data_IF_703126595419
#
_entry.id   IF_703126595419
#
_cell.length_a   1.000
_cell.length_b   1.000
_cell.length_c   1.000
_cell.angle_alpha   90.00
_cell.angle_beta   90.00
_cell.angle_gamma   90.00
#
_symmetry.space_group_name_H-M   'P 1'
#
loop_
_entity.id
_entity.type
_entity.pdbx_description
1 polymer ?
#
# COMPACT_ATOMS: atom_id res chain seq x y z
N UNK A 1 73.45 -16.82 9.07
CA UNK A 1 72.16 -17.52 9.84
C UNK A 1 71.12 -16.63 9.35
N UNK A 2 70.27 -17.78 8.80
CA UNK A 2 69.17 -17.15 7.56
C UNK A 2 67.69 -17.22 8.63
N UNK A 3 67.02 -16.43 8.20
CA UNK A 3 65.89 -15.97 8.48
C UNK A 3 64.74 -16.34 7.77
N UNK A 4 63.47 -17.30 8.72
CA UNK A 4 62.76 -18.01 7.85
C UNK A 4 61.37 -17.70 8.15
N UNK A 5 60.79 -17.04 7.05
CA UNK A 5 59.77 -15.62 7.11
C UNK A 5 58.46 -16.95 7.02
N UNK A 6 57.48 -17.51 7.72
CA UNK A 6 56.40 -18.02 7.48
C UNK A 6 55.39 -17.15 7.07
N UNK A 7 55.58 -17.46 5.53
CA UNK A 7 54.12 -17.18 5.03
C UNK A 7 52.93 -18.08 5.39
N UNK A 8 51.68 -17.63 6.25
CA UNK A 8 50.67 -18.14 6.39
C UNK A 8 49.47 -17.68 5.34
N UNK A 9 49.65 -18.51 4.56
CA UNK A 9 48.22 -18.69 3.20
C UNK A 9 46.92 -19.30 4.02
N UNK A 10 46.14 -17.60 4.22
CA UNK A 10 45.17 -17.96 4.44
C UNK A 10 43.96 -18.31 3.12
N UNK A 11 44.08 -20.18 3.19
CA UNK A 11 42.81 -20.76 2.23
C UNK A 11 41.38 -20.38 2.29
N UNK A 12 41.04 -19.38 1.81
CA UNK A 12 39.91 -18.47 1.55
C UNK A 12 39.06 -19.87 1.48
N UNK A 13 38.23 -20.63 1.98
CA UNK A 13 37.41 -21.31 1.26
C UNK A 13 36.20 -20.42 0.80
N UNK A 14 35.80 -20.86 -0.48
CA UNK A 14 34.57 -20.72 -1.33
C UNK A 14 33.00 -20.56 0.19
N UNK A 15 32.88 -19.57 0.56
CA UNK A 15 31.52 -19.66 0.61
C UNK A 15 30.62 -20.53 0.01
N UNK A 16 30.08 -21.39 0.44
CA UNK A 16 29.40 -22.48 -0.91
C UNK A 16 27.81 -21.75 -0.63
N UNK A 17 27.47 -20.86 -1.40
CA UNK A 17 26.31 -20.69 -1.67
C UNK A 17 25.10 -21.83 -1.86
N UNK A 18 24.40 -21.80 -0.29
CA UNK A 18 23.50 -22.64 -0.11
C UNK A 18 22.71 -22.52 -1.26
N UNK A 19 22.47 -23.45 -2.55
CA UNK A 19 21.33 -23.24 -3.14
C UNK A 19 20.30 -23.71 -2.63
N UNK A 20 19.52 -22.78 -2.00
CA UNK A 20 18.51 -22.88 -1.74
C UNK A 20 17.42 -23.23 -2.91
N UNK A 21 16.72 -24.49 -1.91
CA UNK A 21 15.48 -24.78 -3.00
C UNK A 21 14.77 -23.23 -3.10
N UNK A 22 14.37 -22.92 -4.30
CA UNK A 22 13.27 -22.08 -4.36
C UNK A 22 12.08 -22.27 -4.07
N UNK A 23 11.61 -21.43 -2.96
CA UNK A 23 10.69 -21.75 -2.35
C UNK A 23 9.16 -22.01 -3.29
N UNK A 24 8.80 -22.81 -2.77
CA UNK A 24 7.71 -23.40 -3.80
C UNK A 24 6.91 -22.26 -4.61
N UNK A 25 6.62 -22.10 -5.44
CA UNK A 25 5.88 -20.99 -6.54
C UNK A 25 4.80 -20.28 -5.19
N UNK A 26 5.15 -19.30 -5.07
CA UNK A 26 4.35 -18.62 -3.70
C UNK A 26 2.70 -18.36 -4.39
N UNK A 27 2.02 -19.49 -3.51
CA UNK A 27 0.36 -18.92 -3.57
C UNK A 27 0.41 -17.41 -3.30
N UNK A 28 0.87 -16.00 -4.07
CA UNK A 28 0.60 -14.84 -4.22
C UNK A 28 -0.93 -13.91 -3.51
N UNK A 29 -1.93 -14.59 -3.61
CA UNK A 29 -3.27 -14.63 -3.43
C UNK A 29 -3.13 -14.46 -1.42
N UNK A 30 -2.49 -15.91 -1.17
CA UNK A 30 -3.14 -16.45 -0.16
C UNK A 30 -2.06 -15.92 0.43
N UNK A 31 -0.35 -15.29 0.28
CA UNK A 31 -0.06 -14.42 1.11
C UNK A 31 -0.36 -12.81 0.83
N UNK A 32 -0.80 -12.88 0.20
CA UNK A 32 -2.00 -11.25 0.09
C UNK A 32 -2.72 -11.19 1.21
N UNK A 33 -3.87 -12.64 1.17
CA UNK A 33 -4.66 -12.36 1.87
C UNK A 33 -3.95 -12.44 3.73
N UNK A 34 -3.26 -13.42 4.04
CA UNK A 34 -2.81 -13.39 5.24
C UNK A 34 -2.31 -11.70 5.93
N UNK A 35 -1.27 -10.89 4.98
CA UNK A 35 -1.29 -9.32 5.09
C UNK A 35 -2.39 -8.58 5.30
N UNK A 36 -3.73 -9.03 4.70
CA UNK A 36 -4.87 -7.91 4.46
C UNK A 36 -5.46 -8.43 6.02
N UNK A 37 -5.58 -9.41 6.51
CA UNK A 37 -6.48 -10.29 7.80
C UNK A 37 -5.64 -9.80 8.71
N UNK A 38 -3.87 -9.64 8.70
CA UNK A 38 -3.09 -9.00 9.91
C UNK A 38 -3.56 -7.28 9.60
N UNK A 39 -3.77 -7.11 8.33
CA UNK A 39 -3.77 -5.40 8.40
C UNK A 39 -4.90 -4.87 8.75
N UNK A 40 -5.92 -5.60 8.41
CA UNK A 40 -7.54 -5.35 8.95
C UNK A 40 -7.39 -5.12 10.82
N UNK A 41 -6.68 -5.83 11.06
CA UNK A 41 -6.46 -5.66 12.82
C UNK A 41 -5.52 -4.26 13.47
N UNK A 42 -4.62 -4.41 12.63
CA UNK A 42 -3.36 -3.47 13.01
C UNK A 42 -3.71 -1.84 12.53
N UNK A 43 -4.10 -1.62 11.78
CA UNK A 43 -4.70 -0.40 11.31
C UNK A 43 -5.54 0.22 11.80
N UNK A 44 -5.59 0.98 12.76
CA UNK A 44 -6.17 2.03 13.55
C UNK A 44 -6.95 2.78 12.88
N UNK A 45 -8.45 2.66 12.11
CA UNK A 45 -9.27 3.49 11.87
C UNK A 45 -9.51 4.86 12.39
N UNK A 46 -9.31 4.81 13.71
CA UNK A 46 -10.12 6.77 13.98
C UNK A 46 -8.75 7.69 13.71
N UNK A 47 -7.36 6.58 13.60
CA UNK A 47 -6.46 7.29 13.24
C UNK A 47 -6.15 7.70 11.50
N UNK A 48 -6.74 6.82 11.06
CA UNK A 48 -7.05 7.46 9.42
C UNK A 48 -7.70 8.01 9.19
N UNK A 49 -8.95 8.11 9.94
CA UNK A 49 -9.89 9.39 9.69
C UNK A 49 -9.18 10.76 9.86
N UNK A 50 -7.84 11.20 10.87
CA UNK A 50 -7.69 12.29 10.97
C UNK A 50 -6.53 12.70 10.57
N UNK A 51 -6.14 12.07 9.03
CA UNK A 51 -5.12 11.95 8.02
C UNK A 51 -5.70 13.55 7.14
N UNK A 52 -6.49 13.22 6.50
CA UNK A 52 -6.52 14.44 5.24
C UNK A 52 -7.33 15.90 5.97
N UNK A 53 -6.77 16.71 6.40
CA UNK A 53 -7.21 18.07 7.09
C UNK A 53 -8.35 18.51 6.14
N UNK A 54 -9.14 19.45 6.80
CA UNK A 54 -10.70 19.74 6.63
C UNK A 54 -9.98 20.65 5.76
N UNK A 55 -9.02 21.36 5.33
CA UNK A 55 -8.12 22.41 4.68
C UNK A 55 -8.34 21.67 3.10
N UNK A 56 -7.89 20.52 3.01
CA UNK A 56 -7.60 19.65 1.86
C UNK A 56 -9.27 19.43 1.30
N UNK A 57 -9.90 18.95 2.40
CA UNK A 57 -11.58 18.41 2.11
C UNK A 57 -12.23 19.63 1.26
N UNK A 58 -11.78 20.84 2.13
CA UNK A 58 -12.67 21.88 1.44
C UNK A 58 -12.22 21.90 -0.24
N UNK A 59 -11.03 22.18 -0.42
CA UNK A 59 -10.58 22.44 -1.73
C UNK A 59 -10.13 21.29 -3.00
N UNK A 60 -10.27 20.06 -2.07
CA UNK A 60 -10.18 18.93 -3.14
C UNK A 60 -11.54 19.12 -4.03
N UNK A 61 -12.55 19.51 -3.98
CA UNK A 61 -13.88 19.87 -4.98
C UNK A 61 -13.81 21.04 -5.61
N UNK A 62 -13.02 22.40 -5.26
CA UNK A 62 -13.06 23.13 -5.98
C UNK A 62 -12.52 23.87 -7.11
N UNK A 63 -12.74 24.52 -8.03
CA UNK A 63 -12.72 24.46 -9.49
C UNK A 63 -12.42 25.80 -9.52
N UNK A 64 -11.15 26.30 -9.39
CA UNK A 64 -10.49 27.61 -9.97
C UNK A 64 -10.46 27.62 -11.07
N UNK A 65 -10.78 28.52 -11.63
CA UNK A 65 -10.82 28.51 -13.51
C UNK A 65 -9.56 29.79 -13.52
N UNK A 66 -8.93 30.12 -12.80
CA UNK A 66 -7.75 30.56 -13.00
C UNK A 66 -6.38 29.87 -12.62
N UNK A 67 -6.83 28.80 -12.02
CA UNK A 67 -5.49 28.02 -11.43
C UNK A 67 -6.10 25.86 -11.49
N UNK A 68 -5.40 25.55 -12.35
CA UNK A 68 -6.13 23.96 -12.90
C UNK A 68 -5.83 23.46 -11.74
N UNK A 69 -5.25 23.93 -10.76
CA UNK A 69 -3.69 22.97 -9.98
C UNK A 69 -3.98 23.23 -8.32
N UNK A 70 -5.17 23.88 -8.03
CA UNK A 70 -5.46 24.55 -6.49
C UNK A 70 -5.68 23.35 -6.18
N UNK A 71 -6.20 22.17 -6.43
CA UNK A 71 -6.83 21.30 -5.36
C UNK A 71 -5.98 20.58 -4.60
N UNK A 72 -5.00 20.31 -5.79
CA UNK A 72 -3.71 19.35 -5.60
C UNK A 72 -2.66 20.01 -4.95
N UNK A 73 -2.38 21.41 -5.10
CA UNK A 73 -1.70 22.44 -4.21
C UNK A 73 -1.92 22.87 -3.11
N UNK A 74 -3.50 22.29 -2.51
CA UNK A 74 -3.91 22.52 -1.02
C UNK A 74 -4.47 21.49 -1.15
N UNK A 75 -3.85 20.35 -1.14
CA UNK A 75 -4.03 18.71 -0.39
C UNK A 75 -2.81 18.75 0.64
N UNK A 76 -3.18 18.88 1.51
CA UNK A 76 -2.27 18.56 2.90
C UNK A 76 -2.67 17.05 4.02
N UNK A 77 -2.03 16.79 5.17
CA UNK A 77 -2.60 15.93 5.72
C UNK A 77 -1.72 16.18 7.19
N UNK A 78 -2.47 16.00 8.11
CA UNK A 78 -1.90 16.23 9.26
C UNK A 78 -0.87 14.93 9.55
N UNK A 79 0.30 15.71 9.63
CA UNK A 79 1.21 14.63 9.83
C UNK A 79 1.95 13.72 10.45
N UNK A 80 1.51 13.93 11.63
CA UNK A 80 1.63 12.52 13.07
C UNK A 80 0.72 11.57 12.70
N UNK A 81 -0.85 11.70 12.36
CA UNK A 81 -1.20 10.40 11.90
C UNK A 81 -1.08 9.50 11.02
N UNK A 82 -0.47 10.50 9.87
CA UNK A 82 0.07 9.98 8.33
C UNK A 82 0.92 9.03 8.53
N UNK A 83 1.81 9.61 8.93
CA UNK A 83 3.25 9.11 9.63
C UNK A 83 3.30 8.06 10.21
N UNK A 84 2.64 7.56 11.37
CA UNK A 84 1.97 6.77 11.88
C UNK A 84 1.55 5.74 11.04
N UNK A 85 0.33 5.73 10.46
CA UNK A 85 -0.45 4.70 9.69
C UNK A 85 0.60 4.20 8.37
N UNK A 86 1.20 5.31 7.66
CA UNK A 86 2.18 5.17 7.04
C UNK A 86 3.52 3.78 7.24
N UNK A 87 4.05 4.42 8.03
CA UNK A 87 5.17 3.37 8.69
C UNK A 87 4.15 2.30 9.20
N UNK A 88 3.34 1.53 9.55
CA UNK A 88 2.56 0.27 9.75
C UNK A 88 2.34 -0.18 8.45
N UNK A 89 1.97 0.38 7.63
CA UNK A 89 1.71 0.06 5.89
C UNK A 89 2.81 -0.16 5.64
N UNK A 90 4.17 -0.09 6.08
CA UNK A 90 5.02 -0.02 5.06
C UNK A 90 5.63 -1.08 5.73
N UNK A 91 4.96 -1.26 7.05
CA UNK A 91 5.94 -3.22 7.67
C UNK A 91 4.85 -4.09 7.46
N UNK A 92 3.34 -3.78 6.90
CA UNK A 92 2.83 -4.58 6.27
C UNK A 92 3.16 -5.45 5.25
N UNK A 93 3.90 -4.42 4.50
CA UNK A 93 4.04 -4.95 2.87
C UNK A 93 5.78 -5.64 2.95
N UNK A 94 6.19 -5.81 4.08
CA UNK A 94 7.49 -6.71 4.32
C UNK A 94 7.05 -8.12 5.14
N UNK A 95 5.81 -8.11 5.59
CA UNK A 95 5.16 -9.54 6.12
C UNK A 95 5.34 -10.52 5.14
N UNK A 96 5.62 -9.89 3.25
CA UNK A 96 5.55 -10.86 2.23
C UNK A 96 7.36 -10.75 1.76
N UNK A 97 8.03 -12.22 1.09
CA UNK A 97 8.82 -12.25 0.33
C UNK A 97 9.39 -11.75 -0.88
N UNK A 98 8.47 -10.87 -1.18
CA UNK A 98 8.59 -10.16 -2.65
C UNK A 98 7.75 -8.50 -2.50
N UNK A 99 8.15 -7.77 -4.05
CA UNK A 99 7.42 -6.15 -3.53
C UNK A 99 6.22 -6.50 -3.53
N UNK A 100 5.42 -5.62 -2.45
CA UNK A 100 4.25 -5.21 -2.49
C UNK A 100 4.17 -4.19 -1.96
N UNK A 101 2.78 -3.17 -1.90
CA UNK A 101 2.69 -1.85 -1.25
C UNK A 101 0.94 -2.36 -0.16
N UNK A 102 0.98 -1.62 0.55
CA UNK A 102 -0.47 -2.27 1.34
C UNK A 102 -0.49 -0.17 1.56
N UNK A 103 -1.54 0.00 0.23
CA UNK A 103 -2.47 1.28 0.30
C UNK A 103 -3.59 1.60 1.17
N UNK A 104 -3.95 2.83 2.05
CA UNK A 104 -5.08 3.45 2.17
C UNK A 104 -5.80 4.02 1.50
N UNK A 105 -7.34 3.50 1.33
CA UNK A 105 -8.20 3.80 0.65
C UNK A 105 -9.55 4.43 1.63
N UNK A 106 -9.93 5.79 1.31
CA UNK A 106 -10.86 6.46 2.35
C UNK A 106 -11.95 7.10 1.43
N UNK A 107 -13.11 6.44 1.98
CA UNK A 107 -14.35 7.90 1.46
C UNK A 107 -14.39 9.01 1.94
N UNK A 108 -14.88 10.04 1.14
CA UNK A 108 -15.07 10.76 1.10
C UNK A 108 -16.46 11.58 2.25
N UNK A 109 -15.90 11.87 3.45
CA UNK A 109 -17.19 12.56 4.23
C UNK A 109 -18.20 13.54 3.33
N UNK A 110 -19.29 13.71 3.44
CA UNK A 110 -19.84 14.57 2.50
C UNK A 110 -20.43 14.45 1.12
N UNK A 111 -19.35 13.20 0.41
CA UNK A 111 -19.26 12.89 -0.56
C UNK A 111 -19.34 11.10 -0.43
N UNK A 112 -20.33 10.63 -0.25
CA UNK A 112 -20.21 8.75 -0.09
C UNK A 112 -19.83 8.25 -1.37
N UNK A 113 -20.58 8.61 -2.71
CA UNK A 113 -19.70 8.21 -3.76
C UNK A 113 -18.14 8.09 -4.29
N UNK A 114 -17.82 8.96 -3.50
CA UNK A 114 -16.23 9.24 -3.84
C UNK A 114 -15.56 8.26 -3.19
N UNK A 115 -14.31 7.92 -3.58
CA UNK A 115 -13.26 7.25 -2.52
C UNK A 115 -11.58 7.99 -3.43
N UNK A 116 -11.17 8.07 -2.41
CA UNK A 116 -9.55 8.39 -2.33
C UNK A 116 -8.05 7.52 -1.96
N UNK A 117 -6.77 7.41 -2.99
CA UNK A 117 -5.98 6.77 -1.87
C UNK A 117 -5.39 8.06 -1.16
N UNK A 118 -5.55 7.62 0.04
CA UNK A 118 -5.06 8.47 0.98
C UNK A 118 -3.56 8.58 1.50
N UNK A 119 -2.99 7.17 1.52
CA UNK A 119 -1.72 7.09 1.85
C UNK A 119 -1.58 5.66 0.51
N UNK A 120 0.33 6.32 -0.16
CA UNK A 120 0.43 5.27 -1.56
C UNK A 120 2.10 4.96 -0.72
N UNK A 121 2.38 3.52 -0.92
CA UNK A 121 4.15 3.22 -0.55
C UNK A 121 5.15 3.09 -1.76
N UNK A 122 6.01 2.41 -1.24
CA UNK A 122 7.36 2.49 -2.13
C UNK A 122 7.40 2.13 -3.54
N UNK A 123 6.86 1.09 -4.23
CA UNK A 123 6.57 0.54 -5.45
C UNK A 123 5.64 1.14 -6.00
N UNK A 124 4.74 2.10 -6.00
CA UNK A 124 3.49 3.15 -6.05
C UNK A 124 2.35 2.14 -6.79
N UNK A 125 2.36 1.05 -6.52
CA UNK A 125 1.19 0.00 -6.84
C UNK A 125 0.13 0.79 -6.57
N UNK A 126 -0.88 0.09 -7.45
CA UNK A 126 -2.25 0.26 -6.91
C UNK A 126 -2.59 -0.27 -8.52
N UNK A 127 -3.76 -0.97 -8.28
CA UNK A 127 -4.70 -1.62 -9.59
C UNK A 127 -5.91 -0.37 -9.85
N UNK A 128 -6.10 0.26 -9.07
CA UNK A 128 -7.35 1.33 -9.12
C UNK A 128 -6.74 2.89 -9.13
N UNK A 129 -5.59 3.29 -8.99
CA UNK A 129 -5.16 4.45 -8.68
C UNK A 129 -4.68 5.00 -10.23
N UNK A 130 -5.64 5.95 -10.67
CA UNK A 130 -4.71 6.67 -11.99
C UNK A 130 -3.86 8.42 -11.57
N UNK A 131 -2.75 8.01 -12.20
CA UNK A 131 -1.88 8.90 -11.81
C UNK A 131 -2.42 10.23 -11.67
N UNK A 132 -2.07 11.41 -10.55
CA UNK A 132 -2.49 12.53 -10.66
C UNK A 132 -4.02 12.67 -9.68
N UNK A 133 -5.08 11.42 -10.20
CA UNK A 133 -6.31 11.81 -8.84
C UNK A 133 -6.32 11.87 -7.85
N UNK A 134 -7.05 12.66 -7.37
CA UNK A 134 -7.03 13.09 -5.85
C UNK A 134 -7.69 12.48 -5.02
N UNK A 135 -9.15 12.34 -6.38
CA UNK A 135 -10.16 11.20 -5.66
C UNK A 135 -11.16 10.56 -6.82
N UNK A 136 -11.57 9.24 -6.52
CA UNK A 136 -12.44 8.94 -8.02
C UNK A 136 -14.04 8.74 -7.52
N UNK A 137 -14.84 8.22 -8.34
CA UNK A 137 -16.07 7.65 -8.31
C UNK A 137 -15.47 5.85 -7.21
N UNK A 138 -16.61 5.83 -6.81
CA UNK A 138 -16.85 4.77 -5.77
C UNK A 138 -16.47 3.73 -6.08
N UNK A 139 -15.31 3.16 -5.99
CA UNK A 139 -14.53 1.62 -6.36
C UNK A 139 -15.77 -0.04 -6.19
N UNK A 140 -16.08 -0.22 -7.18
CA UNK A 140 -17.50 -1.26 -6.47
C UNK A 140 -16.68 -2.34 -5.89
N UNK A 141 -15.78 -2.74 -6.09
CA UNK A 141 -15.37 -3.88 -4.92
C UNK A 141 -14.47 -3.17 -3.91
N UNK A 142 -14.06 -1.81 -3.67
CA UNK A 142 -14.16 -1.22 -2.19
C UNK A 142 -15.73 -0.89 -2.10
N UNK A 143 -16.45 -0.93 -2.26
CA UNK A 143 -17.85 -0.14 -1.92
C UNK A 143 -18.07 -1.56 -1.44
N UNK A 144 -18.01 -2.68 -1.94
CA UNK A 144 -18.44 -3.88 -1.13
C UNK A 144 -17.32 -3.89 0.04
N UNK A 145 -16.09 -4.14 0.36
CA UNK A 145 -15.50 -4.20 1.33
C UNK A 145 -16.35 -3.31 2.38
N UNK A 146 -16.34 -2.14 2.43
CA UNK A 146 -17.02 -0.91 3.13
C UNK A 146 -17.94 -1.08 3.59
N UNK A 147 -18.86 -1.96 2.77
CA UNK A 147 -20.87 -2.47 3.20
C UNK A 147 -20.85 -3.52 4.33
N UNK A 148 -19.91 -4.53 3.63
CA UNK A 148 -19.93 -6.18 4.42
C UNK A 148 -18.80 -6.26 5.10
N UNK A 149 -17.54 -5.35 5.25
CA UNK A 149 -16.54 -5.71 6.07
C UNK A 149 -15.94 -7.06 5.42
N UNK A 150 -16.09 -7.22 4.53
CA UNK A 150 -15.71 -8.93 3.85
C UNK A 150 -13.72 -8.73 3.68
N UNK A 151 -13.26 -9.32 2.89
CA UNK A 151 -12.06 -9.27 2.08
C UNK A 151 -12.31 -9.84 1.14
N UNK A 152 -11.71 -9.07 -0.15
CA UNK A 152 -11.95 -9.35 -1.87
C UNK A 152 -10.49 -9.57 -2.14
N UNK A 153 -10.40 -10.52 -3.12
CA UNK A 153 -8.80 -10.75 -4.23
C UNK A 153 -9.79 -10.35 -5.08
N UNK A 154 -8.72 -9.19 -5.88
CA UNK A 154 -9.26 -8.51 -6.96
C UNK A 154 -8.09 -8.93 -8.04
N UNK A 155 -8.08 -9.40 -9.33
CA UNK A 155 -7.43 -9.86 -10.67
C UNK A 155 -7.96 -9.76 -11.85
N UNK A 156 -8.60 -8.32 -11.54
CA UNK A 156 -8.99 -7.99 -12.63
C UNK A 156 -7.53 -7.43 -14.28
N UNK A 157 -6.79 -6.45 -13.49
CA UNK A 157 -6.00 -5.99 -14.32
C UNK A 157 -4.71 -7.04 -14.59
N UNK A 158 -4.65 -7.46 -16.04
CA UNK A 158 -3.50 -8.82 -15.57
C UNK A 158 -2.43 -8.50 -15.71
N UNK A 159 -1.72 -9.42 -14.86
CA UNK A 159 -0.54 -9.29 -13.78
C UNK A 159 -0.37 -8.47 -12.75
N UNK A 160 -1.57 -8.51 -12.30
CA UNK A 160 -1.97 -7.70 -10.75
C UNK A 160 -2.50 -8.34 -9.80
N UNK A 161 -2.02 -8.65 -8.31
CA UNK A 161 -3.48 -8.90 -7.73
C UNK A 161 -3.79 -8.27 -6.43
N UNK A 162 -4.31 -8.18 -5.74
CA UNK A 162 -4.46 -7.01 -4.74
C UNK A 162 -5.84 -7.50 -3.84
N UNK A 163 -5.55 -7.56 -2.73
CA UNK A 163 -6.49 -7.99 -1.71
C UNK A 163 -6.86 -6.73 -0.96
N UNK A 164 -8.21 -6.82 -1.02
CA UNK A 164 -9.22 -5.86 -0.22
C UNK A 164 -9.11 -5.75 0.81
N UNK A 165 -9.34 -4.85 2.10
CA UNK A 165 -9.56 -5.30 3.47
C UNK A 165 -10.42 -4.33 3.80
N UNK A 166 -11.24 -4.66 4.90
CA UNK A 166 -11.98 -3.22 6.04
C UNK A 166 -10.93 -2.59 6.91
N UNK A 167 -10.93 -1.67 7.12
CA UNK A 167 -10.05 -0.69 8.04
C UNK A 167 -11.33 -0.34 9.15
N UNK A 168 -11.50 -0.44 10.43
CA UNK A 168 -12.41 -0.41 10.81
C UNK A 168 -11.75 0.49 12.02
N UNK A 169 -12.98 1.49 12.59
CA UNK A 169 -12.43 2.26 13.74
C UNK A 169 -12.81 1.61 14.88
N UNK A 170 -12.66 2.05 16.27
CA UNK A 170 -12.80 1.66 17.69
C UNK A 170 -14.33 0.99 17.96
N UNK A 171 -15.48 1.70 17.16
CA UNK A 171 -16.31 1.35 17.19
C UNK A 171 -17.10 0.28 16.45
N UNK A 172 -16.33 -0.34 15.70
CA UNK A 172 -16.31 -1.65 14.57
C UNK A 172 -17.09 -1.05 13.24
N UNK A 173 -17.60 0.56 13.12
CA UNK A 173 -17.57 0.60 11.64
C UNK A 173 -16.17 0.68 10.76
N UNK A 174 -16.44 0.34 9.19
CA UNK A 174 -15.81 0.05 8.34
C UNK A 174 -15.57 1.60 8.03
N UNK A 175 -14.29 1.94 8.08
CA UNK A 175 -13.86 3.49 7.47
C UNK A 175 -13.12 3.71 6.59
N UNK A 176 -12.51 2.69 6.48
CA UNK A 176 -11.63 2.76 4.78
C UNK A 176 -11.20 1.35 4.59
N UNK A 177 -10.54 1.07 3.80
CA UNK A 177 -9.80 -0.08 2.77
C UNK A 177 -8.57 -0.34 2.64
N UNK A 178 -7.77 -1.29 2.93
CA UNK A 178 -6.40 -1.45 2.78
C UNK A 178 -6.52 -1.71 1.22
N UNK A 179 -5.54 -1.45 0.17
CA UNK A 179 -5.71 -2.54 -0.78
C UNK A 179 -4.15 -3.03 -0.42
N UNK A 180 -3.87 -4.43 -0.36
CA UNK A 180 -2.24 -5.15 -0.37
C UNK A 180 -2.35 -5.93 -1.92
N UNK A 181 -1.26 -5.33 -2.53
CA UNK A 181 -1.08 -5.75 -3.95
C UNK A 181 0.52 -5.71 -4.44
N UNK A 182 0.46 -6.39 -5.31
CA UNK A 182 1.34 -7.01 -6.01
C UNK A 182 1.19 -7.23 -7.28
N UNK A 183 2.66 -6.74 -8.23
CA UNK A 183 2.42 -7.44 -10.11
C UNK A 183 3.24 -8.66 -9.85
N UNK A 184 2.38 -9.90 -10.81
CA UNK A 184 3.16 -11.18 -11.08
C UNK A 184 4.71 -10.99 -11.68
N UNK A 185 4.78 -9.70 -12.32
CA UNK A 185 6.13 -9.39 -13.30
C UNK A 185 5.92 -7.82 -13.44
N UNK A 186 7.47 -7.12 -12.23
CA UNK A 186 7.59 -6.11 -12.74
C UNK A 186 7.58 -5.16 -13.11
N UNK A 187 6.42 -4.32 -13.17
CA UNK A 187 6.76 -2.79 -14.33
C UNK A 187 6.62 -1.59 -13.82
N UNK A 188 8.16 -1.07 -14.06
CA UNK A 188 8.15 0.27 -13.30
C UNK A 188 7.35 1.31 -13.78
N UNK A 189 7.00 1.21 -15.11
CA UNK A 189 6.24 2.08 -15.36
C UNK A 189 4.69 2.12 -15.54
N UNK A 190 4.07 0.86 -14.91
CA UNK A 190 2.79 0.69 -14.95
C UNK A 190 1.31 1.51 -14.72
N UNK A 191 2.07 2.89 -14.16
CA UNK A 191 0.95 4.11 -13.60
C UNK A 191 1.10 4.94 -14.48
N UNK A 192 1.89 5.52 -16.09
CA UNK A 192 2.22 6.62 -16.23
C UNK A 192 1.57 6.50 -17.85
N UNK A 193 0.86 5.53 -17.92
CA UNK A 193 0.13 5.19 -19.15
C UNK A 193 -1.05 6.13 -19.82
#
# INVERSE_FOLDING_TARGET
MTFLCLLFVMSGLPRSAAQGVPPPAADLPEQLDEVARVGSVMVDGDLCERIVTQRALTYMFEVDPRDRWAAGDNYDVDDAPFIEVKKTLLRLSHLVPFPADVNLWMPIKGRPDKIRIVIRNTHEMSQFWPWGALYQDMIPQMKTVLETGERITVTEKPGWISVLAPVSDSLGDVVGVLEVVTQTQSDAHANVK
#
